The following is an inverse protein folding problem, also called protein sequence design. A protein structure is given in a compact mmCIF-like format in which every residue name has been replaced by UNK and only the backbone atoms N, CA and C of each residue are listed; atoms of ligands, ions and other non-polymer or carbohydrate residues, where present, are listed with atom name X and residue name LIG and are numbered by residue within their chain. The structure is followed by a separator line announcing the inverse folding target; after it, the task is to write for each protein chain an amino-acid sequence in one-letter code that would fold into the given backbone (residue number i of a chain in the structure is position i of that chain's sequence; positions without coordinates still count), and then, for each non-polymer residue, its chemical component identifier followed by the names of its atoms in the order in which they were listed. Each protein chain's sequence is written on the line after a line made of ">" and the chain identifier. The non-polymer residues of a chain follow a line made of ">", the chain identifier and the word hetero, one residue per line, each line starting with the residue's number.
data_IF_138299972986
#
_entry.id   IF_138299972986
#
_cell.length_a   1.000
_cell.length_b   1.000
_cell.length_c   1.000
_cell.angle_alpha   90.00
_cell.angle_beta   90.00
_cell.angle_gamma   90.00
#
_symmetry.space_group_name_H-M   'P 1'
#
loop_
_entity.id
_entity.type
_entity.pdbx_description
1 polymer ?
#
# COMPACT_ATOMS: atom_id res chain seq x y z
N UNK A 1 37.05 -22.61 -9.38
CA UNK A 1 36.40 -22.34 -8.31
C UNK A 1 35.17 -21.51 -8.38
N UNK A 2 34.16 -22.28 -8.68
CA UNK A 2 32.39 -22.32 -9.07
C UNK A 2 32.26 -21.96 -8.25
N UNK A 3 31.56 -20.45 -8.03
CA UNK A 3 30.65 -19.62 -7.36
C UNK A 3 29.55 -20.10 -7.88
N UNK A 4 28.52 -20.81 -7.27
CA UNK A 4 27.16 -21.15 -7.76
C UNK A 4 26.42 -19.70 -6.82
N UNK A 5 26.09 -19.14 -7.93
CA UNK A 5 25.38 -18.24 -7.56
C UNK A 5 24.11 -18.80 -7.18
N UNK A 6 23.71 -18.96 -5.53
CA UNK A 6 22.17 -19.18 -5.06
C UNK A 6 21.08 -18.53 -6.08
N UNK A 7 20.11 -19.15 -6.66
CA UNK A 7 19.45 -18.96 -7.00
C UNK A 7 18.45 -17.49 -6.54
N UNK A 8 18.03 -16.12 -7.21
CA UNK A 8 17.35 -15.57 -6.43
C UNK A 8 16.07 -15.68 -6.43
N UNK A 9 15.08 -16.18 -5.27
CA UNK A 9 13.73 -16.29 -5.02
C UNK A 9 13.45 -14.89 -5.47
N UNK A 10 11.85 -14.70 -5.90
CA UNK A 10 11.00 -13.90 -6.26
C UNK A 10 9.52 -14.44 -6.21
N UNK A 11 8.34 -13.97 -5.52
CA UNK A 11 7.12 -14.31 -5.64
C UNK A 11 6.65 -13.07 -5.57
N UNK A 12 4.83 -12.81 -5.29
CA UNK A 12 4.64 -11.75 -5.56
C UNK A 12 2.83 -12.12 -5.25
N UNK A 13 2.55 -11.28 -4.00
CA UNK A 13 1.17 -11.20 -3.93
C UNK A 13 0.28 -10.72 -5.07
N UNK A 14 -0.61 -11.09 -5.60
CA UNK A 14 -1.43 -10.01 -6.53
C UNK A 14 -2.00 -8.52 -6.03
N UNK A 15 -2.20 -7.67 -6.73
CA UNK A 15 -3.35 -6.87 -6.24
C UNK A 15 -4.58 -6.90 -5.99
N UNK A 16 -5.27 -6.25 -5.25
CA UNK A 16 -6.58 -6.30 -5.43
C UNK A 16 -7.05 -4.69 -5.01
N UNK A 17 -7.86 -4.62 -6.07
CA UNK A 17 -8.61 -3.51 -6.23
C UNK A 17 -9.52 -3.07 -5.61
N UNK A 18 -10.03 -1.86 -5.51
CA UNK A 18 -10.69 -1.68 -4.57
C UNK A 18 -12.30 -1.98 -5.43
N UNK A 19 -13.09 -2.50 -4.21
CA UNK A 19 -14.50 -3.42 -4.51
C UNK A 19 -15.13 -2.17 -4.99
N UNK A 20 -16.34 -2.74 -5.67
CA UNK A 20 -17.73 -1.72 -5.88
C UNK A 20 -18.44 -2.05 -4.47
N UNK A 21 -18.76 -2.58 -3.72
CA UNK A 21 -19.38 -2.50 -2.87
C UNK A 21 -18.22 -2.13 -1.65
N UNK A 22 -19.17 -0.91 -0.73
CA UNK A 22 -18.53 -0.40 0.35
C UNK A 22 -19.04 0.03 1.50
N UNK A 23 -18.41 0.01 2.29
CA UNK A 23 -19.10 -0.02 3.94
C UNK A 23 -18.54 1.71 4.24
N UNK A 24 -19.58 2.94 4.35
CA UNK A 24 -18.99 4.36 4.25
C UNK A 24 -19.36 3.94 5.87
N UNK A 25 -18.51 5.05 6.82
CA UNK A 25 -18.56 5.52 8.50
C UNK A 25 -19.80 6.04 8.60
N UNK A 26 -20.71 6.16 9.40
CA UNK A 26 -21.74 7.14 10.01
C UNK A 26 -21.41 7.44 10.88
N UNK A 27 -22.30 8.94 11.34
CA UNK A 27 -21.82 9.39 12.66
C UNK A 27 -23.93 8.89 12.80
N UNK A 28 -24.23 9.11 14.32
CA UNK A 28 -25.55 8.77 14.97
C UNK A 28 -26.74 9.69 14.34
N UNK A 29 -26.54 10.63 13.76
CA UNK A 29 -27.71 11.88 12.76
C UNK A 29 -27.61 10.50 11.10
N UNK A 30 -26.60 9.51 10.91
CA UNK A 30 -26.85 8.95 9.87
C UNK A 30 -26.11 9.64 8.97
N UNK A 31 -25.67 10.80 9.36
CA UNK A 31 -24.33 11.45 7.58
C UNK A 31 -23.34 10.94 7.98
N UNK A 32 -22.55 10.76 6.98
CA UNK A 32 -20.96 10.62 6.53
C UNK A 32 -20.18 11.41 7.71
N UNK A 33 -19.35 10.49 8.21
CA UNK A 33 -18.49 10.60 9.84
C UNK A 33 -17.57 11.51 8.47
N UNK A 34 -16.74 12.48 9.09
CA UNK A 34 -15.57 13.48 8.05
C UNK A 34 -14.47 14.19 8.68
N UNK A 35 -13.75 14.20 8.68
CA UNK A 35 -12.51 14.84 9.31
C UNK A 35 -12.13 15.89 8.64
N UNK A 36 -11.43 16.81 8.85
CA UNK A 36 -10.67 17.88 8.11
C UNK A 36 -9.64 17.44 7.39
N UNK A 37 -9.66 18.36 5.94
CA UNK A 37 -8.41 17.60 4.99
C UNK A 37 -7.32 18.80 5.08
N UNK A 38 -8.29 19.71 3.81
CA UNK A 38 -7.40 21.01 3.24
C UNK A 38 -8.28 22.13 2.47
N UNK A 39 -8.22 23.55 2.89
CA UNK A 39 -9.55 24.58 2.03
C UNK A 39 -10.62 23.72 2.38
N UNK A 40 -11.36 23.45 3.41
CA UNK A 40 -12.75 23.62 3.43
C UNK A 40 -13.02 21.91 2.87
N UNK A 41 -12.15 21.01 2.57
CA UNK A 41 -12.39 20.10 1.53
C UNK A 41 -12.69 19.10 3.09
N UNK A 42 -13.06 18.13 3.23
CA UNK A 42 -13.34 17.25 4.34
C UNK A 42 -13.09 15.81 3.63
N UNK A 43 -12.61 15.10 4.39
CA UNK A 43 -12.31 13.56 4.03
C UNK A 43 -13.45 12.54 4.68
N UNK A 44 -14.42 11.96 3.99
CA UNK A 44 -14.88 10.96 4.21
C UNK A 44 -14.27 9.14 4.03
N UNK A 45 -14.68 8.18 4.98
CA UNK A 45 -14.36 6.92 5.34
C UNK A 45 -15.43 5.92 4.96
N UNK A 46 -14.66 5.01 4.11
CA UNK A 46 -15.06 3.88 3.47
C UNK A 46 -14.41 2.81 3.47
N UNK A 47 -14.81 1.52 3.93
CA UNK A 47 -14.20 0.19 3.77
C UNK A 47 -14.72 -0.71 3.12
N UNK A 48 -13.63 -1.86 2.14
CA UNK A 48 -14.10 -3.20 1.96
C UNK A 48 -14.92 -4.12 2.98
N UNK A 49 -14.29 -4.30 4.16
CA UNK A 49 -14.44 -5.26 5.41
C UNK A 49 -15.15 -3.97 6.22
N UNK A 50 -16.87 -4.22 6.33
CA UNK A 50 -17.21 -3.51 7.09
C UNK A 50 -16.27 -3.57 9.17
N UNK A 51 -16.09 -4.49 9.47
CA UNK A 51 -15.33 -4.68 11.03
C UNK A 51 -14.09 -3.80 10.96
N UNK A 52 -13.75 -3.54 9.77
CA UNK A 52 -12.29 -2.47 9.73
C UNK A 52 -12.19 -1.28 10.06
N UNK A 53 -13.88 -0.82 10.69
CA UNK A 53 -14.49 0.54 10.91
C UNK A 53 -13.89 0.96 12.53
N UNK A 54 -12.65 1.73 12.23
CA UNK A 54 -11.90 2.81 13.30
C UNK A 54 -13.40 2.88 14.30
N UNK A 55 -12.81 2.94 15.47
CA UNK A 55 -13.45 3.14 16.77
C UNK A 55 -13.63 4.76 16.90
N UNK A 56 -12.96 5.13 16.74
CA UNK A 56 -12.81 6.93 16.60
C UNK A 56 -13.44 7.72 15.07
N UNK A 57 -13.99 6.49 13.86
CA UNK A 57 -14.60 6.74 12.68
C UNK A 57 -15.66 6.80 12.63
N UNK A 58 -17.07 7.77 13.08
CA UNK A 58 -18.40 7.37 13.09
C UNK A 58 -18.76 6.50 14.01
N UNK A 59 -20.39 6.14 14.22
CA UNK A 59 -20.80 4.82 15.12
C UNK A 59 -21.28 3.72 14.41
N UNK A 60 -21.64 3.99 13.27
CA UNK A 60 -22.09 2.80 12.98
C UNK A 60 -21.48 3.16 11.14
N UNK A 61 -21.70 2.00 10.46
CA UNK A 61 -21.73 1.57 8.64
C UNK A 61 -22.80 2.00 8.19
N UNK A 62 -22.51 2.00 7.05
CA UNK A 62 -23.70 2.02 5.80
C UNK A 62 -23.24 1.79 4.79
N UNK A 63 -23.96 0.49 4.30
CA UNK A 63 -23.68 0.02 2.60
C UNK A 63 -23.72 1.57 1.21
N UNK A 64 -22.54 1.32 0.79
CA UNK A 64 -22.41 2.33 -0.33
C UNK A 64 -21.88 2.01 -1.53
N UNK A 65 -22.02 2.15 -2.72
CA UNK A 65 -21.12 2.10 -3.99
C UNK A 65 -19.99 3.05 -4.21
N UNK A 66 -19.02 2.32 -4.75
CA UNK A 66 -18.08 2.82 -5.49
C UNK A 66 -18.43 3.89 -6.08
N UNK A 67 -19.44 3.98 -6.75
CA UNK A 67 -19.30 5.19 -7.91
C UNK A 67 -20.32 5.92 -7.23
N UNK A 68 -21.20 5.97 -6.21
CA UNK A 68 -21.80 7.03 -5.53
C UNK A 68 -20.61 7.70 -4.81
N UNK A 69 -20.22 7.02 -4.59
CA UNK A 69 -18.88 8.13 -3.79
C UNK A 69 -17.91 8.68 -4.49
N UNK A 70 -17.28 8.51 -5.46
CA UNK A 70 -16.69 8.57 -6.96
C UNK A 70 -17.41 10.26 -7.09
N UNK A 71 -18.38 9.88 -7.31
CA UNK A 71 -19.79 11.25 -7.73
C UNK A 71 -19.74 12.39 -6.28
N UNK A 72 -19.65 11.93 -5.14
CA UNK A 72 -18.88 12.69 -3.90
C UNK A 72 -17.96 13.55 -4.04
N UNK A 73 -16.84 12.84 -4.55
CA UNK A 73 -15.87 13.19 -4.76
C UNK A 73 -15.47 14.45 -5.43
N UNK A 74 -16.04 13.90 -6.85
CA UNK A 74 -16.37 14.80 -7.95
C UNK A 74 -17.15 16.48 -8.16
N UNK A 75 -17.89 16.23 -7.16
CA UNK A 75 -18.58 17.53 -6.43
C UNK A 75 -17.57 18.66 -5.85
N UNK A 76 -16.35 17.88 -5.35
CA UNK A 76 -15.30 18.51 -4.52
C UNK A 76 -15.54 18.85 -3.20
N UNK A 77 -16.17 18.77 -2.66
CA UNK A 77 -16.82 18.83 -1.21
C UNK A 77 -15.82 18.20 -0.32
N UNK A 78 -15.51 16.63 -1.02
CA UNK A 78 -14.50 15.29 -0.17
C UNK A 78 -14.04 14.63 -1.13
N UNK A 79 -13.26 14.38 -0.02
CA UNK A 79 -12.06 12.82 -0.70
C UNK A 79 -12.82 11.73 0.55
N UNK A 80 -12.14 10.70 0.01
CA UNK A 80 -12.88 9.43 0.14
C UNK A 80 -11.89 8.69 0.49
N UNK A 81 -11.11 8.17 1.81
CA UNK A 81 -10.20 7.18 2.02
C UNK A 81 -11.19 5.90 1.92
N UNK A 82 -10.30 4.89 1.36
CA UNK A 82 -10.97 3.28 1.63
C UNK A 82 -9.61 2.87 2.63
N UNK A 83 -10.49 2.21 3.41
CA UNK A 83 -9.56 1.21 4.26
C UNK A 83 -8.44 2.00 5.09
N UNK A 84 -8.39 3.37 5.41
CA UNK A 84 -7.71 4.01 6.76
C UNK A 84 -7.37 3.01 7.71
N UNK A 85 -6.16 3.19 7.78
CA UNK A 85 -5.69 2.85 9.96
C UNK A 85 -5.97 3.40 10.38
N UNK A 86 -6.57 2.88 11.94
CA UNK A 86 -6.69 3.74 12.96
C UNK A 86 -5.14 4.28 13.82
N UNK A 87 -5.96 5.61 13.57
CA UNK A 87 -4.66 7.33 13.83
C UNK A 87 -4.19 7.70 12.56
N UNK A 88 -4.95 7.12 11.49
CA UNK A 88 -3.96 7.84 10.28
C UNK A 88 -4.73 8.01 9.21
N UNK A 89 -4.58 9.13 8.92
CA UNK A 89 -5.88 9.60 7.48
C UNK A 89 -5.85 9.30 6.31
N UNK A 90 -4.83 8.64 5.79
CA UNK A 90 -4.00 8.23 4.07
C UNK A 90 -4.27 6.48 4.44
N UNK A 91 -5.28 6.48 3.57
CA UNK A 91 -5.86 5.01 3.23
C UNK A 91 -5.45 4.78 1.82
N UNK A 92 -6.53 3.83 1.02
CA UNK A 92 -6.63 3.90 -0.02
C UNK A 92 -7.28 4.89 -0.44
N UNK A 93 -6.63 5.18 -1.60
CA UNK A 93 -7.36 6.22 -2.86
C UNK A 93 -9.10 5.34 -3.40
N UNK A 94 -9.76 5.77 -3.48
CA UNK A 94 -11.12 5.17 -3.74
C UNK A 94 -11.04 5.04 -5.71
N UNK A 95 -10.20 6.17 -5.93
CA UNK A 95 -9.59 6.61 -7.42
C UNK A 95 -8.76 5.15 -7.73
N UNK A 96 -9.00 4.47 -9.01
CA UNK A 96 -7.97 3.46 -9.41
C UNK A 96 -6.92 4.36 -9.73
N UNK A 97 -5.92 4.09 -9.37
CA UNK A 97 -4.26 4.55 -9.79
C UNK A 97 -4.34 3.13 -9.87
N UNK A 98 -4.01 3.16 -11.40
CA UNK A 98 -2.63 2.05 -12.07
C UNK A 98 -2.09 3.01 -11.82
N UNK A 99 -0.74 2.32 -11.21
CA UNK A 99 0.44 3.06 -11.44
C UNK A 99 1.08 2.59 -12.49
N UNK A 100 1.74 3.46 -13.28
CA UNK A 100 2.22 3.24 -14.59
C UNK A 100 3.49 2.29 -14.14
N UNK A 101 3.38 1.25 -15.24
CA UNK A 101 4.25 -0.19 -15.23
C UNK A 101 5.34 0.30 -15.87
N UNK A 102 6.36 -0.06 -14.66
CA UNK A 102 8.21 0.69 -15.23
C UNK A 102 8.17 0.21 -16.39
N UNK A 103 9.11 1.25 -17.44
CA UNK A 103 9.37 0.45 -18.34
C UNK A 103 10.68 0.13 -18.60
N UNK A 104 11.11 -0.78 -19.34
CA UNK A 104 12.19 -1.56 -19.49
C UNK A 104 13.62 -1.26 -18.78
N UNK A 105 13.48 0.64 -18.78
CA UNK A 105 14.77 0.92 -18.40
C UNK A 105 15.37 1.07 -16.93
N UNK A 106 16.32 0.88 -16.44
CA UNK A 106 16.65 0.78 -15.22
C UNK A 106 16.19 2.58 -14.55
N UNK A 107 15.98 2.49 -13.35
CA UNK A 107 15.70 3.80 -12.99
C UNK A 107 16.94 4.36 -12.67
N UNK A 108 17.47 5.78 -12.57
CA UNK A 108 18.38 6.15 -11.78
C UNK A 108 18.20 6.37 -10.53
N UNK A 109 18.81 6.15 -9.01
CA UNK A 109 18.89 6.48 -7.48
C UNK A 109 17.90 7.87 -7.30
N UNK A 110 18.87 8.62 -8.16
CA UNK A 110 18.69 10.02 -8.03
C UNK A 110 17.10 10.39 -8.32
N UNK A 111 16.42 9.64 -9.12
CA UNK A 111 14.91 9.67 -9.83
C UNK A 111 13.65 9.20 -8.92
N UNK A 112 14.56 7.86 -7.62
CA UNK A 112 13.68 7.28 -6.86
C UNK A 112 13.97 7.24 -5.52
N UNK A 113 12.75 7.45 -4.80
CA UNK A 113 12.25 7.74 -3.63
C UNK A 113 11.91 6.56 -2.77
N UNK A 114 12.63 6.20 -1.56
CA UNK A 114 11.81 5.01 -0.53
C UNK A 114 11.15 5.34 0.43
N UNK A 115 9.68 4.78 0.55
CA UNK A 115 9.23 5.14 2.26
C UNK A 115 9.22 3.92 2.41
N UNK A 116 9.18 3.47 3.70
CA UNK A 116 9.20 2.26 4.90
C UNK A 116 7.72 2.63 4.71
N UNK A 117 7.15 0.99 4.68
CA UNK A 117 5.41 0.58 4.57
C UNK A 117 4.97 1.13 6.21
N UNK A 118 3.97 1.44 6.06
CA UNK A 118 3.66 1.87 7.66
C UNK A 118 1.95 2.14 7.30
N UNK A 119 1.23 2.13 8.43
CA UNK A 119 -0.32 2.32 8.91
C UNK A 119 -0.72 3.62 7.94
N UNK A 120 0.48 4.41 7.26
CA UNK A 120 0.00 5.84 6.55
C UNK A 120 0.02 5.79 5.26
N UNK A 121 -0.12 3.89 5.04
CA UNK A 121 -0.26 3.50 3.32
C UNK A 121 -1.89 3.42 3.46
N UNK A 122 -2.55 3.34 4.40
CA UNK A 122 -3.71 2.38 5.12
C UNK A 122 -3.38 0.76 5.58
N UNK A 123 -4.77 0.16 6.01
CA UNK A 123 -4.72 -0.70 6.94
C UNK A 123 -3.94 -1.74 5.92
N UNK A 124 -4.18 -1.92 4.43
CA UNK A 124 -2.77 -3.15 3.81
C UNK A 124 -1.73 -2.40 4.44
N UNK A 125 -0.62 -1.39 4.40
CA UNK A 125 -0.20 -1.57 4.84
C UNK A 125 0.88 -1.26 6.43
N UNK A 126 -0.13 -1.60 7.02
CA UNK A 126 -0.24 -1.84 8.60
C UNK A 126 0.25 -3.15 9.14
N UNK A 127 -0.61 -3.78 8.08
CA UNK A 127 -0.85 -4.97 8.04
C UNK A 127 0.42 -5.65 7.55
N UNK A 128 1.15 -5.24 6.14
CA UNK A 128 2.56 -5.76 5.45
C UNK A 128 3.48 -5.30 6.47
N UNK A 129 3.48 -4.53 7.64
CA UNK A 129 4.59 -4.02 8.24
C UNK A 129 4.71 -4.89 9.09
N UNK A 130 3.51 -4.75 10.01
CA UNK A 130 3.77 -5.79 11.10
C UNK A 130 4.08 -7.46 10.90
N UNK A 131 3.61 -7.78 9.43
CA UNK A 131 4.13 -9.11 8.70
C UNK A 131 5.79 -9.25 8.61
N UNK A 132 6.21 -7.95 7.73
CA UNK A 132 7.47 -7.97 7.61
C UNK A 132 8.44 -7.98 8.82
N UNK A 133 9.96 -8.43 8.58
CA UNK A 133 10.78 -7.68 9.67
C UNK A 133 11.22 -6.25 9.56
N UNK A 134 11.94 -5.83 10.67
CA UNK A 134 12.45 -4.57 10.39
C UNK A 134 13.08 -4.26 9.31
N UNK A 135 12.67 -3.04 8.77
CA UNK A 135 13.29 -2.48 7.72
C UNK A 135 13.20 -3.35 6.44
N UNK A 136 12.49 -4.28 6.32
CA UNK A 136 12.19 -5.02 5.17
C UNK A 136 10.93 -4.87 4.01
N UNK A 137 10.33 -3.88 4.67
CA UNK A 137 8.86 -3.28 3.63
C UNK A 137 8.99 -2.13 3.44
N UNK A 138 9.05 -2.20 1.69
CA UNK A 138 9.40 -0.96 1.37
C UNK A 138 8.61 -0.75 0.24
N UNK A 139 7.80 0.57 -0.58
CA UNK A 139 7.84 1.77 -1.38
C UNK A 139 8.43 2.22 -2.07
N UNK A 140 8.96 1.71 -3.32
CA UNK A 140 9.78 2.26 -4.04
C UNK A 140 9.09 3.15 -5.15
N UNK A 141 8.95 4.31 -5.57
CA UNK A 141 8.65 5.22 -5.96
C UNK A 141 9.25 6.31 -6.92
N UNK A 142 9.08 6.15 -8.50
CA UNK A 142 9.23 7.40 -9.54
C UNK A 142 8.71 8.51 -8.81
N UNK A 143 10.17 9.68 -9.50
CA UNK A 143 9.70 11.02 -8.38
C UNK A 143 9.07 11.88 -9.92
N UNK A 144 8.33 11.27 -10.57
CA UNK A 144 7.96 12.04 -11.45
C UNK A 144 6.19 11.49 -11.29
N UNK A 145 5.48 12.89 -12.18
CA UNK A 145 4.12 12.99 -11.28
C UNK A 145 3.55 11.88 -12.35
N UNK A 146 2.30 11.20 -11.46
CA UNK A 146 2.02 9.85 -11.79
C UNK A 146 3.09 8.51 -12.61
N UNK A 147 4.34 8.54 -11.70
CA UNK A 147 5.55 7.53 -12.15
C UNK A 147 5.25 6.48 -11.53
N UNK A 148 5.82 5.57 -12.31
CA UNK A 148 5.75 3.74 -12.03
C UNK A 148 5.76 3.65 -10.08
N UNK A 149 5.32 2.53 -9.29
CA UNK A 149 5.64 2.56 -7.87
C UNK A 149 5.92 0.86 -7.81
N UNK A 150 6.70 0.76 -6.73
CA UNK A 150 6.79 -1.31 -6.94
C UNK A 150 7.21 -0.94 -5.01
N UNK A 151 6.13 -1.78 -4.98
CA UNK A 151 5.87 -2.44 -3.45
C UNK A 151 6.87 -3.65 -3.25
N UNK A 152 7.92 -3.47 -2.16
CA UNK A 152 8.76 -4.61 -2.12
C UNK A 152 8.90 -4.97 -0.63
N UNK A 153 8.98 -6.31 -0.36
CA UNK A 153 9.16 -6.98 0.89
C UNK A 153 10.41 -7.84 0.62
N UNK A 154 11.15 -7.77 1.37
CA UNK A 154 12.69 -8.74 1.57
C UNK A 154 12.59 -9.56 2.86
N UNK A 155 12.53 -10.72 2.20
CA UNK A 155 12.51 -11.83 3.63
C UNK A 155 12.78 -13.21 2.92
N UNK A 156 13.89 -13.69 3.28
CA UNK A 156 14.53 -15.18 3.17
C UNK A 156 13.84 -16.14 2.81
N UNK A 157 12.31 -16.34 2.85
CA UNK A 157 11.67 -17.14 2.55
C UNK A 157 10.25 -16.46 2.06
N UNK A 158 10.28 -15.94 1.10
CA UNK A 158 9.72 -15.10 0.04
C UNK A 158 7.81 -15.67 -0.05
N UNK A 159 7.92 -17.37 -0.30
CA UNK A 159 6.47 -17.92 -0.45
C UNK A 159 5.75 -18.42 0.74
N UNK A 160 6.46 -18.19 1.74
CA UNK A 160 6.38 -18.33 3.09
C UNK A 160 5.61 -17.33 3.55
N UNK A 161 6.49 -16.07 3.33
CA UNK A 161 5.51 -14.34 3.75
C UNK A 161 4.92 -14.41 2.86
N UNK A 162 4.64 -15.05 1.88
CA UNK A 162 3.56 -14.55 1.00
C UNK A 162 1.97 -15.33 1.10
N UNK A 163 2.21 -16.46 1.34
CA UNK A 163 1.21 -17.34 2.14
C UNK A 163 0.32 -16.69 3.57
N UNK A 164 1.28 -15.85 4.31
CA UNK A 164 0.84 -15.33 5.22
C UNK A 164 0.12 -13.87 5.25
N UNK A 165 1.10 -13.40 4.13
CA UNK A 165 0.02 -12.18 3.34
C UNK A 165 -1.18 -12.11 2.85
N UNK A 166 -0.92 -13.33 2.12
CA UNK A 166 -2.56 -13.29 1.55
C UNK A 166 -3.64 -13.73 2.87
N UNK A 167 -3.44 -14.35 3.45
CA UNK A 167 -4.30 -14.75 4.87
C UNK A 167 -4.65 -13.21 5.74
N UNK A 168 -3.48 -12.50 5.97
CA UNK A 168 -3.91 -11.61 6.77
C UNK A 168 -4.75 -10.38 5.86
N UNK A 169 -3.93 -10.24 4.26
CA UNK A 169 -4.97 -8.98 3.88
C UNK A 169 -6.10 -9.27 3.66
N UNK A 170 -6.49 -10.56 3.75
CA UNK A 170 -8.22 -11.27 2.69
C UNK A 170 -8.43 -10.30 1.54
N UNK A 171 -9.42 -9.77 1.39
CA UNK A 171 -9.92 -8.94 0.56
C UNK A 171 -9.96 -7.58 0.41
N UNK A 172 -8.99 -7.19 1.50
CA UNK A 172 -8.57 -5.55 1.41
C UNK A 172 -8.36 -5.22 0.14
N UNK A 173 -7.94 -4.03 -0.43
CA UNK A 173 -7.76 -3.35 -1.51
C UNK A 173 -6.15 -3.23 -0.98
N UNK A 174 -5.09 -3.46 -1.75
CA UNK A 174 -3.71 -3.04 -1.84
C UNK A 174 -3.21 -3.61 -3.07
N UNK A 175 -1.86 -2.38 -3.32
CA UNK A 175 -1.19 -2.77 -4.42
C UNK A 175 -0.54 -4.21 -4.51
N UNK A 176 0.18 -4.58 -5.83
CA UNK A 176 0.94 -5.74 -6.08
C UNK A 176 2.17 -5.88 -5.63
N UNK A 177 2.37 -6.80 -4.57
CA UNK A 177 3.76 -6.98 -3.79
C UNK A 177 4.27 -7.63 -3.55
N UNK A 178 5.91 -6.95 -4.27
CA UNK A 178 6.65 -7.76 -4.71
C UNK A 178 7.63 -8.72 -3.61
N UNK A 179 7.33 -10.01 -3.56
CA UNK A 179 8.27 -10.78 -2.39
C UNK A 179 9.95 -11.22 -2.95
N UNK A 180 11.14 -11.07 -1.83
CA UNK A 180 12.06 -10.68 -2.37
C UNK A 180 13.26 -11.75 -1.59
N UNK A 181 13.86 -12.56 -1.82
CA UNK A 181 14.59 -13.05 -0.89
C UNK A 181 16.29 -12.09 -0.56
N UNK A 182 16.40 -11.37 -1.51
CA UNK A 182 17.39 -10.58 -1.78
C UNK A 182 17.23 -9.10 -2.61
N UNK A 183 18.10 -8.24 -2.72
CA UNK A 183 18.14 -7.15 -3.28
C UNK A 183 18.18 -7.48 -4.82
N UNK A 184 18.84 -8.49 -5.01
CA UNK A 184 19.47 -8.65 -6.66
C UNK A 184 18.12 -9.55 -7.27
N UNK A 185 16.91 -10.23 -6.32
CA UNK A 185 15.78 -10.72 -7.13
C UNK A 185 14.94 -9.36 -7.30
N UNK A 186 14.96 -8.33 -6.86
CA UNK A 186 14.46 -6.77 -6.99
C UNK A 186 13.90 -6.83 -8.71
N UNK A 187 12.40 -6.57 -8.72
CA UNK A 187 12.66 -6.38 -10.47
C UNK A 187 13.40 -5.04 -11.29
N UNK A 188 14.17 -5.72 -12.17
CA UNK A 188 15.06 -5.15 -13.09
C UNK A 188 15.13 -3.38 -12.87
N UNK A 189 13.75 -2.88 -13.36
CA UNK A 189 14.07 -1.74 -13.83
C UNK A 189 14.40 -0.64 -12.25
N UNK A 190 13.95 -1.69 -10.99
CA UNK A 190 13.78 -0.69 -9.52
C UNK A 190 15.69 -1.11 -9.11
N UNK A 191 15.82 -2.22 -9.07
CA UNK A 191 16.84 -2.96 -8.65
C UNK A 191 18.34 -2.46 -8.29
N UNK A 192 18.74 -1.35 -9.51
CA UNK A 192 20.11 -0.69 -9.29
C UNK A 192 19.69 0.52 -8.05
N UNK A 193 18.34 1.21 -7.99
CA UNK A 193 17.88 2.27 -7.34
C UNK A 193 18.07 1.69 -6.19
N UNK A 194 17.12 0.45 -6.12
CA UNK A 194 17.06 -0.13 -4.41
C UNK A 194 18.40 -1.19 -4.10
N UNK A 195 19.15 -1.18 -4.46
CA UNK A 195 20.73 -0.67 -3.91
C UNK A 195 21.33 -0.08 -3.63
N UNK A 196 21.07 0.73 -4.34
CA UNK A 196 22.34 2.32 -3.88
C UNK A 196 21.21 2.64 -2.52
N UNK A 197 20.12 2.52 -2.34
CA UNK A 197 19.34 3.70 -1.29
C UNK A 197 19.12 2.48 0.08
N UNK A 198 18.77 1.12 -0.35
CA UNK A 198 18.57 0.46 1.39
C UNK A 198 19.96 -0.80 1.54
N UNK A 199 20.53 -0.87 0.32
CA UNK A 199 21.81 -1.30 0.56
C UNK A 199 22.62 -1.29 2.42
N UNK A 200 22.87 0.47 2.46
CA UNK A 200 23.24 0.71 3.84
C UNK A 200 22.52 0.18 4.74
N UNK A 201 21.25 0.23 4.59
CA UNK A 201 20.12 -0.34 5.65
C UNK A 201 20.63 -1.07 6.20
N UNK A 202 20.05 -2.33 5.09
CA UNK A 202 20.34 -3.55 5.31
C UNK A 202 21.74 -4.22 6.09
N UNK A 203 22.78 -3.59 5.84
CA UNK A 203 23.95 -3.98 5.72
C UNK A 203 24.33 -3.85 7.36
N UNK A 204 23.20 -2.42 8.06
CA UNK A 204 23.82 -2.13 8.95
C UNK A 204 22.81 -2.61 10.32
N UNK A 205 21.88 -3.72 10.01
CA UNK A 205 20.50 -4.19 10.54
C UNK A 205 21.19 -6.05 10.49
N UNK A 206 21.60 -5.91 12.03
CA UNK A 206 22.08 -7.37 12.01
C UNK A 206 20.55 -8.54 12.01
N UNK A 207 20.89 -9.49 11.56
CA UNK A 207 19.76 -10.61 11.28
C UNK A 207 19.50 -11.86 12.58
#
# INVERSE_FOLDING_TARGET
>A
MVTWRASTRQTTVRAVPVPNGLSLAIESDGRPATEPHDRGVRVEFAYSVAEDRPATRGVATRPVTRQSLLEDERSGRFVVQVDAAEGHGDGVPITEQHPRRPGLLPFAPSGVRVLELSAANGIWGDVVSRLARPHSAWMLLEASTGGASCTVVIDPDPDGWRRRAVEALGRRPHPEITVVDSLDAVPRAWRTATRNLLGPTLASTPG
#
